data_IF_301637617312
#
_entry.id   IF_301637617312
#
_cell.length_a   1.000
_cell.length_b   1.000
_cell.length_c   1.000
_cell.angle_alpha   90.00
_cell.angle_beta   90.00
_cell.angle_gamma   90.00
#
_symmetry.space_group_name_H-M   'P 1'
#
loop_
_entity.id
_entity.type
_entity.pdbx_description
1 polymer ?
#
# COMPACT_ATOMS: atom_id res chain seq x y z
N UNK A 1 -1.49 -5.89 -11.47
CA UNK A 1 -0.50 -4.60 -12.02
C UNK A 1 -0.75 -3.54 -10.98
N UNK A 2 0.65 -3.21 -10.53
CA UNK A 2 0.63 -2.12 -9.44
C UNK A 2 -0.28 -0.89 -10.18
N UNK A 3 -0.99 -0.28 -8.81
CA UNK A 3 -1.15 1.33 -9.15
C UNK A 3 -0.39 1.97 -9.37
N UNK A 4 -0.49 3.10 -10.35
CA UNK A 4 0.44 4.06 -10.16
C UNK A 4 -0.09 5.13 -9.67
N UNK A 5 0.17 5.86 -9.17
CA UNK A 5 -0.24 7.67 -8.83
C UNK A 5 0.93 8.57 -8.75
N UNK A 6 0.42 9.77 -9.28
CA UNK A 6 1.04 10.91 -9.18
C UNK A 6 0.69 11.59 -8.38
N UNK A 7 1.65 12.58 -7.75
CA UNK A 7 1.40 13.30 -7.03
C UNK A 7 2.28 14.17 -6.98
N UNK A 8 2.12 15.97 -7.77
CA UNK A 8 2.95 17.03 -7.98
C UNK A 8 1.59 17.99 -7.94
N UNK A 9 1.82 19.14 -7.24
CA UNK A 9 1.75 20.57 -7.56
C UNK A 9 1.76 21.22 -8.90
N UNK A 10 2.62 21.06 -9.31
CA UNK A 10 2.71 21.97 -10.89
C UNK A 10 2.21 20.11 -11.79
N UNK A 11 1.50 21.20 -12.59
CA UNK A 11 0.25 20.72 -13.85
C UNK A 11 1.33 20.00 -14.64
N UNK A 12 2.42 20.65 -15.40
CA UNK A 12 3.44 20.32 -16.12
C UNK A 12 4.23 18.89 -15.64
N UNK A 13 4.47 19.30 -14.57
CA UNK A 13 5.25 17.90 -14.04
C UNK A 13 4.04 16.62 -13.71
N UNK A 14 2.79 16.96 -13.30
CA UNK A 14 2.21 15.52 -13.77
C UNK A 14 1.70 14.85 -15.04
N UNK A 15 1.54 16.05 -16.15
CA UNK A 15 1.78 15.51 -17.18
C UNK A 15 2.60 15.18 -18.09
N UNK A 16 3.72 15.50 -17.72
CA UNK A 16 5.14 14.98 -17.89
C UNK A 16 5.51 13.77 -17.41
N UNK A 17 5.52 13.27 -16.34
CA UNK A 17 5.23 12.04 -15.49
C UNK A 17 4.40 10.78 -16.14
N UNK A 18 3.20 11.55 -16.41
CA UNK A 18 1.80 10.86 -16.96
C UNK A 18 2.53 10.41 -17.91
N UNK A 19 2.82 11.02 -19.11
CA UNK A 19 3.35 10.37 -20.66
C UNK A 19 4.32 9.80 -20.70
N UNK A 20 5.46 10.49 -19.86
CA UNK A 20 6.54 9.07 -19.72
C UNK A 20 6.05 7.85 -19.47
N UNK A 21 5.15 7.59 -18.70
CA UNK A 21 4.98 6.34 -18.02
C UNK A 21 4.40 5.86 -19.07
N UNK A 22 3.49 6.20 -20.14
CA UNK A 22 2.12 5.91 -20.70
C UNK A 22 3.10 5.50 -21.90
N UNK A 23 3.95 5.79 -22.10
CA UNK A 23 5.17 5.44 -23.24
C UNK A 23 5.78 4.47 -23.08
N UNK A 24 6.08 3.79 -21.85
CA UNK A 24 6.94 2.95 -21.18
C UNK A 24 5.67 1.73 -21.04
N UNK A 25 4.52 2.08 -21.33
CA UNK A 25 3.49 1.01 -20.69
C UNK A 25 3.06 0.79 -19.45
N UNK A 26 3.30 1.85 -19.01
CA UNK A 26 2.64 1.86 -17.87
C UNK A 26 1.48 2.79 -17.23
N UNK A 27 0.50 2.28 -16.56
CA UNK A 27 -0.87 2.79 -16.57
C UNK A 27 -0.92 3.69 -15.46
N UNK A 28 -1.37 4.95 -15.62
CA UNK A 28 -1.41 6.24 -14.11
C UNK A 28 -2.77 5.63 -13.98
N UNK A 29 -2.92 5.67 -12.50
CA UNK A 29 -4.57 5.38 -12.14
C UNK A 29 -5.28 6.54 -11.85
N UNK A 30 -4.55 7.79 -10.94
CA UNK A 30 -4.80 8.78 -10.53
C UNK A 30 -3.68 10.19 -10.59
N UNK A 31 -3.81 10.86 -11.09
CA UNK A 31 -2.90 12.24 -11.27
C UNK A 31 -3.72 13.33 -9.66
N UNK A 32 -2.88 13.78 -8.53
CA UNK A 32 -2.97 14.54 -7.83
C UNK A 32 -2.09 15.58 -7.97
N UNK A 33 -3.04 16.86 -7.43
CA UNK A 33 -2.42 18.24 -7.15
C UNK A 33 -2.19 18.89 -6.00
N UNK A 34 -2.83 17.63 -4.82
CA UNK A 34 -2.31 17.74 -3.27
C UNK A 34 -2.07 17.15 -2.29
N UNK A 35 -1.48 16.92 -1.79
CA UNK A 35 -1.28 15.99 -0.48
C UNK A 35 -3.12 15.47 -0.29
N UNK A 36 -3.81 16.20 0.04
CA UNK A 36 -5.43 16.09 0.88
C UNK A 36 -5.90 15.08 -0.72
N UNK A 37 -5.85 15.45 -2.00
CA UNK A 37 -6.30 14.27 -2.79
C UNK A 37 -5.32 13.02 -2.72
N UNK A 38 -3.56 13.27 -2.79
CA UNK A 38 -3.51 11.65 -2.70
C UNK A 38 -3.87 11.21 -1.16
N UNK A 39 -4.00 11.31 -0.45
CA UNK A 39 -4.52 10.92 1.01
C UNK A 39 -5.82 10.49 0.22
N UNK A 40 -6.68 10.98 0.13
CA UNK A 40 -8.02 10.41 -0.48
C UNK A 40 -7.82 9.13 -1.75
N UNK A 41 -7.21 9.02 -2.37
CA UNK A 41 -6.53 8.64 -3.46
C UNK A 41 -6.33 7.04 -3.21
N UNK A 42 -5.18 7.13 -1.82
CA UNK A 42 -4.58 5.83 -0.92
C UNK A 42 -5.75 5.47 -0.17
N UNK A 43 -6.56 6.25 0.14
CA UNK A 43 -7.74 5.56 1.16
C UNK A 43 -8.63 4.57 0.25
N UNK A 44 -8.67 5.13 -1.45
CA UNK A 44 -10.09 4.53 -2.06
C UNK A 44 -8.94 3.06 -2.57
N UNK A 45 -7.22 3.36 -2.54
CA UNK A 45 -6.59 2.13 -3.79
C UNK A 45 -6.23 1.49 -2.38
N UNK A 46 -6.02 0.10 -2.47
CA UNK A 46 -5.58 -0.99 -1.04
C UNK A 46 -3.79 -0.79 -1.22
N UNK A 47 -3.38 -0.75 -2.20
CA UNK A 47 -1.81 -0.78 -2.50
C UNK A 47 -1.23 0.08 -3.73
N UNK A 48 -0.25 0.12 -3.96
CA UNK A 48 0.51 0.99 -5.24
C UNK A 48 1.78 1.48 -5.15
N UNK A 49 1.86 2.17 -6.06
CA UNK A 49 3.44 3.01 -6.14
C UNK A 49 3.06 4.57 -6.14
N UNK A 50 3.48 5.30 -5.64
CA UNK A 50 3.30 6.97 -5.49
C UNK A 50 4.46 7.49 -5.91
N UNK A 51 4.55 8.27 -7.03
CA UNK A 51 5.88 9.32 -7.14
C UNK A 51 5.09 10.33 -7.09
N UNK A 52 6.24 11.04 -6.38
CA UNK A 52 5.96 12.60 -5.67
C UNK A 52 7.06 13.19 -6.22
N UNK A 53 6.38 14.57 -6.61
CA UNK A 53 6.99 16.10 -7.07
C UNK A 53 6.65 17.18 -6.19
N UNK A 54 7.44 17.89 -5.56
CA UNK A 54 7.34 19.36 -5.30
C UNK A 54 6.18 19.18 -4.10
N UNK A 55 6.10 18.30 -3.33
CA UNK A 55 5.16 17.70 -1.84
C UNK A 55 5.75 17.22 -1.16
N UNK A 56 6.20 17.14 0.14
CA UNK A 56 6.52 16.55 0.92
C UNK A 56 5.74 15.42 1.91
N UNK A 57 6.53 14.24 1.10
CA UNK A 57 5.86 12.59 1.73
C UNK A 57 5.77 12.20 2.75
N UNK A 58 6.36 12.70 3.87
CA UNK A 58 7.04 11.97 5.30
C UNK A 58 6.27 11.83 6.17
N UNK A 59 4.60 12.66 5.75
CA UNK A 59 3.72 12.31 7.21
C UNK A 59 3.02 11.31 6.18
N UNK A 60 2.65 11.37 4.82
CA UNK A 60 1.74 10.43 3.91
C UNK A 60 2.63 9.27 4.28
N UNK A 61 4.05 9.22 3.70
CA UNK A 61 4.48 7.86 4.04
C UNK A 61 4.64 7.21 5.32
N UNK A 62 4.71 7.52 6.06
CA UNK A 62 4.38 7.03 8.08
C UNK A 62 3.03 6.86 7.93
N UNK A 63 2.15 6.91 7.54
CA UNK A 63 1.06 6.48 7.70
C UNK A 63 0.78 5.13 6.58
N UNK A 64 1.23 5.26 5.43
CA UNK A 64 0.65 4.40 4.54
C UNK A 64 1.52 3.53 3.55
N UNK A 65 3.09 3.38 4.24
CA UNK A 65 4.34 2.87 3.87
C UNK A 65 4.25 1.19 3.82
N UNK A 66 3.12 0.70 4.54
CA UNK A 66 2.58 -0.37 4.82
C UNK A 66 2.40 -0.98 3.48
N UNK A 67 1.62 -0.37 2.47
CA UNK A 67 0.73 -0.71 1.31
C UNK A 67 1.32 -0.23 0.24
N UNK A 68 2.10 1.08 -0.01
CA UNK A 68 2.31 1.81 -0.92
C UNK A 68 4.05 1.56 -0.77
N UNK A 69 4.37 1.92 -2.24
CA UNK A 69 6.08 2.41 -2.28
C UNK A 69 6.06 3.88 -2.77
N UNK A 70 6.86 4.82 -2.44
CA UNK A 70 6.83 5.74 -2.56
C UNK A 70 8.01 6.62 -3.41
N UNK A 71 8.53 7.20 -4.55
CA UNK A 71 8.79 7.48 -4.75
C UNK A 71 9.32 8.87 -5.44
N UNK A 72 9.87 9.94 -4.31
CA UNK A 72 9.99 11.52 -4.40
C UNK A 72 11.28 11.62 -5.55
N UNK A 73 11.27 12.45 -6.39
CA UNK A 73 11.36 12.98 -7.47
C UNK A 73 11.53 14.95 -7.33
N UNK A 74 12.75 15.29 -7.07
CA UNK A 74 13.00 16.57 -6.72
C UNK A 74 14.65 16.75 -6.68
N UNK A 75 15.01 18.11 -6.09
CA UNK A 75 16.38 18.85 -6.18
C UNK A 75 16.93 18.09 -4.94
N UNK A 76 18.14 18.32 -4.88
CA UNK A 76 18.74 18.02 -4.00
C UNK A 76 18.61 18.37 -2.59
N UNK A 77 18.03 19.24 -2.43
CA UNK A 77 17.53 20.01 -1.11
C UNK A 77 16.03 19.51 -0.67
N UNK A 78 15.15 19.31 -2.02
CA UNK A 78 14.38 18.32 -1.31
C UNK A 78 14.22 17.53 -1.01
N UNK A 79 15.36 16.88 -1.64
CA UNK A 79 15.53 15.25 -1.05
C UNK A 79 16.05 15.24 0.08
N UNK A 80 16.76 15.50 0.58
CA UNK A 80 17.58 16.15 2.00
C UNK A 80 17.08 16.76 3.12
N UNK A 81 15.62 17.38 2.89
CA UNK A 81 14.84 17.56 3.45
C UNK A 81 13.36 16.39 3.69
N UNK A 82 13.51 15.35 3.10
CA UNK A 82 12.69 14.14 3.47
C UNK A 82 13.54 13.01 4.31
N UNK A 83 13.01 13.04 5.72
CA UNK A 83 13.26 12.21 6.72
C UNK A 83 13.15 10.36 6.46
N UNK A 84 12.18 10.41 6.07
CA UNK A 84 11.84 9.04 5.62
C UNK A 84 12.26 8.45 4.96
N UNK A 85 13.08 6.74 5.87
CA UNK A 85 13.76 6.05 5.48
C UNK A 85 13.40 5.39 4.35
N UNK A 86 11.47 5.44 4.64
CA UNK A 86 10.60 4.39 3.43
C UNK A 86 10.60 5.03 2.19
N UNK A 87 10.88 6.60 1.84
CA UNK A 87 10.98 7.09 0.79
C UNK A 87 12.22 6.68 -0.13
N UNK A 88 12.03 6.02 -1.42
CA UNK A 88 13.27 6.40 -2.79
C UNK A 88 13.05 7.57 -3.21
N UNK A 89 14.41 7.87 -3.36
CA UNK A 89 14.55 9.24 -3.92
C UNK A 89 15.54 9.65 -4.92
N UNK A 90 15.11 9.70 -6.12
CA UNK A 90 15.64 10.42 -7.55
C UNK A 90 16.13 11.50 -7.65
N UNK A 91 17.16 12.34 -7.55
CA UNK A 91 17.35 13.56 -8.01
C UNK A 91 17.54 14.53 -9.38
N UNK A 92 16.35 15.25 -9.16
CA UNK A 92 16.22 15.93 -10.48
C UNK A 92 17.26 17.07 -10.98
N UNK A 93 17.95 17.25 -12.06
CA UNK A 93 17.58 17.10 -12.92
C UNK A 93 17.90 15.14 -13.54
N UNK A 94 17.41 14.23 -14.02
CA UNK A 94 17.40 13.52 -14.26
C UNK A 94 17.03 12.34 -15.47
N UNK A 95 16.90 11.55 -16.39
CA UNK A 95 16.96 11.36 -17.62
C UNK A 95 15.32 10.48 -17.65
N UNK A 96 14.49 10.42 -18.66
CA UNK A 96 13.32 9.40 -18.41
C UNK A 96 13.67 7.87 -17.92
N UNK A 97 14.21 7.84 -18.77
CA UNK A 97 15.20 6.01 -18.33
C UNK A 97 14.94 5.85 -16.37
N UNK A 98 16.08 7.17 -16.43
CA UNK A 98 15.90 6.74 -14.56
C UNK A 98 14.60 6.80 -13.81
N UNK A 99 13.90 7.51 -14.27
CA UNK A 99 12.29 7.30 -13.76
C UNK A 99 11.08 6.27 -14.05
N UNK A 100 11.45 5.50 -15.12
CA UNK A 100 11.04 4.41 -16.16
C UNK A 100 11.58 3.36 -14.65
N UNK A 101 13.31 3.29 -15.07
CA UNK A 101 14.25 2.22 -14.19
C UNK A 101 14.00 1.95 -12.82
N UNK A 102 13.63 2.99 -11.81
CA UNK A 102 13.04 3.27 -10.55
C UNK A 102 11.59 3.04 -10.21
N UNK A 103 10.60 3.64 -11.47
CA UNK A 103 9.51 2.46 -11.05
C UNK A 103 9.64 1.33 -11.55
N UNK A 104 10.16 1.01 -12.57
CA UNK A 104 10.51 -0.70 -12.57
C UNK A 104 11.13 -1.41 -11.57
N UNK A 105 11.89 -0.56 -10.49
CA UNK A 105 12.71 -1.18 -9.65
C UNK A 105 11.60 -1.58 -8.71
N UNK A 106 10.57 -0.04 -7.99
CA UNK A 106 9.48 -0.45 -7.39
C UNK A 106 8.09 -1.14 -7.59
N UNK A 107 8.06 -1.45 -8.72
CA UNK A 107 7.00 -2.34 -9.02
C UNK A 107 7.61 -3.99 -8.71
N UNK A 108 8.70 -4.37 -9.02
CA UNK A 108 9.09 -5.76 -8.33
C UNK A 108 9.31 -5.58 -7.21
N UNK A 109 9.85 -4.68 -5.98
CA UNK A 109 9.66 -4.73 -4.86
C UNK A 109 8.30 -4.79 -4.27
N UNK A 110 7.15 -4.21 -4.87
CA UNK A 110 5.79 -4.29 -4.52
C UNK A 110 5.20 -5.52 -4.47
N UNK A 111 5.69 -6.04 -6.20
CA UNK A 111 5.46 -7.61 -5.79
C UNK A 111 5.71 -8.71 -5.29
N UNK A 112 6.62 -8.59 -4.78
CA UNK A 112 7.79 -8.89 -3.58
C UNK A 112 7.02 -9.15 -2.30
N UNK A 113 6.19 -7.76 -1.75
CA UNK A 113 5.65 -7.38 -0.61
C UNK A 113 4.28 -8.17 -1.07
N UNK A 114 3.58 -8.23 -1.36
CA UNK A 114 2.78 -8.64 -1.41
C UNK A 114 1.66 -9.93 -1.37
N UNK A 115 2.57 -11.06 -2.22
CA UNK A 115 2.90 -12.39 -1.94
C UNK A 115 3.02 -13.10 -0.06
N UNK A 116 3.85 -12.02 0.61
CA UNK A 116 3.60 -12.05 2.01
C UNK A 116 2.63 -11.47 2.76
N UNK A 117 2.08 -10.45 2.45
CA UNK A 117 0.32 -10.29 3.31
C UNK A 117 -0.23 -11.11 2.62
N UNK A 118 -0.39 -11.38 1.53
CA UNK A 118 -1.86 -12.49 1.13
C UNK A 118 -1.43 -13.65 1.85
N UNK A 119 -0.18 -14.31 2.05
CA UNK A 119 -0.34 -15.63 2.88
C UNK A 119 -0.20 -15.47 3.92
N UNK A 120 0.03 -14.14 4.64
CA UNK A 120 0.34 -13.63 6.41
C UNK A 120 -0.85 -13.74 6.96
N UNK A 121 -2.12 -13.20 5.88
CA UNK A 121 -3.77 -12.71 6.36
C UNK A 121 -4.27 -14.26 6.42
N UNK A 122 -3.80 -15.07 4.66
CA UNK A 122 -4.33 -15.64 4.74
C UNK A 122 -4.08 -17.07 5.73
N UNK A 123 -2.54 -17.16 5.94
CA UNK A 123 -2.84 -18.09 7.40
C UNK A 123 -3.06 -17.60 8.69
N UNK A 124 -3.30 -16.66 8.72
CA UNK A 124 -4.06 -15.59 9.89
C UNK A 124 -5.37 -16.12 10.54
N UNK A 125 -5.92 -15.94 9.05
CA UNK A 125 -7.70 -16.72 8.62
C UNK A 125 -7.79 -17.63 9.06
N UNK A 126 -6.74 -18.91 8.49
CA UNK A 126 -6.92 -20.48 8.66
C UNK A 126 -6.56 -20.90 10.17
N UNK A 127 -5.86 -20.30 10.43
CA UNK A 127 -5.31 -20.24 11.97
C UNK A 127 -6.32 -20.54 12.73
N UNK A 128 -6.89 -19.04 12.91
CA UNK A 128 -8.45 -18.77 13.56
C UNK A 128 -9.29 -19.25 13.34
N UNK A 129 -9.62 -19.87 12.29
CA UNK A 129 -10.59 -20.94 11.58
C UNK A 129 -10.41 -22.18 12.24
N UNK A 130 -8.93 -22.87 12.38
CA UNK A 130 -8.81 -23.80 13.34
C UNK A 130 -9.46 -23.94 14.53
N UNK A 131 -8.97 -22.90 15.08
CA UNK A 131 -9.33 -22.56 16.53
C UNK A 131 -10.86 -22.43 16.87
N UNK A 132 -11.37 -22.11 15.90
CA UNK A 132 -13.06 -22.19 16.30
C UNK A 132 -13.52 -23.32 15.66
N UNK A 133 -13.29 -24.08 15.14
CA UNK A 133 -13.10 -25.43 14.49
C UNK A 133 -13.03 -26.60 15.51
N UNK A 134 -11.83 -26.15 16.68
CA UNK A 134 -11.40 -26.81 17.98
C UNK A 134 -12.34 -26.48 18.94
N UNK A 135 -12.75 -25.54 18.75
CA UNK A 135 -13.03 -24.81 20.62
C UNK A 135 -14.94 -24.81 19.93
N UNK A 136 -16.12 -25.24 18.91
CA UNK A 136 -16.80 -25.24 19.06
C UNK A 136 -17.62 -26.47 18.06
N UNK A 137 -16.60 -27.62 17.81
CA UNK A 137 -16.34 -28.26 16.92
C UNK A 137 -17.62 -28.61 15.77
N UNK A 138 -17.40 -27.23 15.04
CA UNK A 138 -17.73 -27.03 13.75
C UNK A 138 -17.01 -27.04 12.18
N UNK A 139 -17.33 -27.26 11.30
CA UNK A 139 -16.71 -27.59 10.34
C UNK A 139 -16.41 -26.15 9.59
N UNK A 140 -15.01 -26.25 8.63
CA UNK A 140 -14.71 -24.94 8.12
C UNK A 140 -15.90 -23.98 7.25
N UNK A 141 -16.56 -24.37 6.42
CA UNK A 141 -17.47 -23.66 6.19
C UNK A 141 -18.28 -22.39 7.07
N UNK A 142 -18.71 -23.15 8.73
CA UNK A 142 -19.42 -23.07 9.40
C UNK A 142 -18.06 -21.92 10.20
N UNK A 143 -17.12 -21.99 10.65
CA UNK A 143 -16.12 -21.03 10.78
C UNK A 143 -15.62 -19.94 10.40
N UNK A 144 -15.66 -20.28 9.07
CA UNK A 144 -15.40 -19.06 8.30
C UNK A 144 -17.06 -18.27 7.94
N UNK A 145 -17.87 -18.58 8.13
CA UNK A 145 -18.96 -17.69 8.08
C UNK A 145 -19.57 -16.87 9.40
N UNK A 146 -19.07 -17.93 10.58
CA UNK A 146 -19.40 -16.79 11.93
C UNK A 146 -17.76 -15.65 11.88
N UNK A 147 -16.88 -16.11 11.35
CA UNK A 147 -15.98 -14.93 11.44
C UNK A 147 -16.26 -14.22 10.45
N UNK A 148 -16.91 -13.67 9.22
CA UNK A 148 -17.48 -12.92 8.49
C UNK A 148 -18.74 -12.49 9.01
N UNK A 149 -19.80 -12.93 9.62
CA UNK A 149 -20.65 -12.41 10.41
C UNK A 149 -20.28 -11.37 11.61
N UNK A 150 -18.96 -12.12 12.18
CA UNK A 150 -18.66 -11.08 13.12
C UNK A 150 -17.84 -9.87 13.35
N UNK A 151 -17.11 -9.97 11.60
CA UNK A 151 -16.49 -8.88 11.21
C UNK A 151 -17.05 -7.83 10.69
N UNK A 152 -18.55 -8.17 9.91
CA UNK A 152 -19.37 -7.13 9.65
C UNK A 152 -19.95 -6.93 10.49
N UNK A 153 -20.77 -7.39 11.75
CA UNK A 153 -21.26 -6.82 13.02
C UNK A 153 -20.79 -6.04 13.42
N UNK A 154 -19.39 -6.06 13.70
CA UNK A 154 -18.25 -5.06 13.95
C UNK A 154 -17.52 -4.19 13.32
N UNK A 155 -18.08 -3.97 11.68
CA UNK A 155 -17.13 -3.01 11.25
C UNK A 155 -15.85 -2.84 10.88
N UNK A 156 -15.30 -3.92 11.21
CA UNK A 156 -13.85 -4.61 10.91
C UNK A 156 -13.25 -5.47 9.97
N UNK A 157 -12.14 -5.56 9.65
CA UNK A 157 -11.71 -6.63 8.66
C UNK A 157 -11.45 -8.30 8.99
N UNK A 158 -11.64 -9.17 8.42
CA UNK A 158 -11.92 -10.63 8.61
C UNK A 158 -10.36 -10.92 9.52
N UNK A 159 -9.29 -10.07 8.81
CA UNK A 159 -7.59 -10.41 9.52
C UNK A 159 -7.95 -9.68 11.00
N UNK A 160 -8.29 -8.68 11.28
CA UNK A 160 -8.45 -8.11 12.45
C UNK A 160 -8.75 -8.73 13.07
N UNK A 161 -10.21 -9.07 12.91
CA UNK A 161 -10.80 -10.35 14.12
C UNK A 161 -9.83 -11.60 14.41
N UNK A 162 -9.48 -11.90 12.98
CA UNK A 162 -8.42 -13.48 13.38
C UNK A 162 -7.60 -13.26 14.39
N UNK A 163 -7.13 -12.25 14.17
CA UNK A 163 -5.95 -11.54 15.19
C UNK A 163 -6.48 -11.39 16.22
N UNK A 164 -7.29 -10.88 17.21
CA UNK A 164 -8.21 -10.55 18.10
C UNK A 164 -8.25 -12.34 18.84
N UNK A 165 -8.99 -13.39 17.72
CA UNK A 165 -9.37 -14.50 18.09
C UNK A 165 -8.13 -15.33 18.45
N UNK A 166 -6.83 -14.82 18.01
CA UNK A 166 -5.63 -15.53 18.42
C UNK A 166 -4.65 -15.09 19.57
N UNK A 167 -4.75 -13.93 19.63
CA UNK A 167 -4.38 -13.50 21.01
C UNK A 167 -5.72 -13.45 22.35
N UNK A 168 -6.58 -13.74 21.91
CA UNK A 168 -7.26 -14.20 23.06
C UNK A 168 -8.17 -15.32 23.64
N UNK A 169 -7.42 -15.91 22.75
CA UNK A 169 -7.30 -17.48 23.09
C UNK A 169 -6.44 -17.93 24.24
N UNK A 170 -5.62 -16.87 24.81
CA UNK A 170 -4.59 -17.00 25.96
C UNK A 170 -5.39 -16.44 27.18
N UNK A 171 -6.48 -16.12 27.12
CA UNK A 171 -7.50 -15.77 28.11
C UNK A 171 -8.49 -16.21 28.67
N UNK A 172 -9.07 -17.12 28.59
CA UNK A 172 -9.79 -18.03 29.33
C UNK A 172 -9.61 -19.48 29.74
N UNK A 173 -8.88 -19.25 31.11
CA UNK A 173 -8.30 -19.93 32.45
C UNK A 173 -9.40 -19.82 33.13
#
# INVERSE_FOLDING_TARGET
>A
MARIVIASASEASRNQLARLLASSGYTVFRLCASEGELRRTMTECEDGIVLVSGIQPDDIAADFCSSFQFLLIGRPETLNACESPQVFKLSYPCSGSAVIGAVEMLTQLHYMRLPRREGRDKALVEDAKRLLMDKYRIDEPEAHRRMQQYAMRHNMKMTDYAAQLLQGGSNDG
#
